data_IF_456713946024
#
_entry.id   IF_456713946024
#
_cell.length_a   1.000
_cell.length_b   1.000
_cell.length_c   1.000
_cell.angle_alpha   90.00
_cell.angle_beta   90.00
_cell.angle_gamma   90.00
#
_symmetry.space_group_name_H-M   'P 1'
#
loop_
_entity.id
_entity.type
_entity.pdbx_description
1 polymer ?
#
# COMPACT_ATOMS: atom_id res chain seq x y z
N UNK A 1 3.34 -17.59 0.00
CA UNK A 1 3.15 -16.23 -0.05
C UNK A 1 2.79 -15.52 1.53
N UNK A 2 3.76 -15.01 2.04
CA UNK A 2 3.45 -13.64 3.51
C UNK A 2 3.20 -12.41 3.09
N UNK A 3 2.41 -11.67 4.12
CA UNK A 3 2.03 -10.67 4.48
C UNK A 3 1.74 -10.47 6.03
N UNK A 4 3.10 -9.62 6.46
CA UNK A 4 3.58 -9.03 7.56
C UNK A 4 3.27 -7.42 8.23
N UNK A 5 2.47 -7.87 9.19
CA UNK A 5 2.12 -6.28 9.87
C UNK A 5 2.89 -5.83 10.59
N UNK A 6 3.95 -4.75 11.13
CA UNK A 6 4.60 -5.13 12.11
C UNK A 6 4.12 -3.23 12.21
N UNK A 7 5.16 -2.89 13.78
CA UNK A 7 4.80 -2.01 14.52
C UNK A 7 5.63 -1.40 14.06
N UNK A 8 6.14 0.38 13.88
CA UNK A 8 7.27 0.94 13.27
C UNK A 8 8.27 0.53 14.39
N UNK A 9 8.82 0.52 14.54
CA UNK A 9 10.22 0.54 15.98
C UNK A 9 11.69 1.29 15.16
N UNK A 10 11.81 2.06 15.64
CA UNK A 10 13.01 3.13 15.56
C UNK A 10 14.44 2.87 15.42
N UNK A 11 14.39 1.67 16.26
CA UNK A 11 15.70 0.98 17.12
C UNK A 11 16.01 0.01 15.61
N UNK A 12 14.89 -0.90 15.58
CA UNK A 12 15.33 -1.53 13.98
C UNK A 12 15.57 -1.04 12.76
N UNK A 13 14.63 0.33 12.52
CA UNK A 13 14.46 1.36 11.34
C UNK A 13 16.22 1.62 10.67
N UNK A 14 16.75 2.49 12.07
CA UNK A 14 17.82 2.82 11.73
C UNK A 14 19.22 1.99 11.20
N UNK A 15 18.84 0.17 11.43
CA UNK A 15 19.81 -0.52 11.04
C UNK A 15 18.72 -1.28 9.60
N UNK A 16 18.01 -0.97 9.02
CA UNK A 16 17.36 -1.43 7.65
C UNK A 16 17.42 -0.62 7.15
N UNK A 17 17.46 0.93 6.86
CA UNK A 17 17.83 1.66 6.03
C UNK A 17 17.03 1.84 4.38
N UNK A 18 15.81 0.57 4.26
CA UNK A 18 15.33 0.32 3.09
C UNK A 18 14.28 1.43 2.75
N UNK A 19 14.59 2.42 1.86
CA UNK A 19 13.77 3.48 1.22
C UNK A 19 12.08 3.05 1.56
N UNK A 20 11.31 3.66 2.06
CA UNK A 20 10.16 3.28 2.16
C UNK A 20 9.11 4.19 0.85
N UNK A 21 10.23 4.68 -0.12
CA UNK A 21 9.44 4.69 -1.58
C UNK A 21 8.82 3.37 -1.59
N UNK A 22 7.56 3.88 -1.81
CA UNK A 22 6.45 2.28 -2.47
C UNK A 22 6.62 2.02 -3.35
N UNK A 23 8.21 2.34 -4.46
CA UNK A 23 8.07 1.80 -6.08
C UNK A 23 8.28 0.24 -5.95
N UNK A 24 10.08 0.38 -5.02
CA UNK A 24 10.77 -0.04 -4.96
C UNK A 24 10.78 -1.66 -4.07
N UNK A 25 10.38 -1.17 -2.76
CA UNK A 25 10.61 -2.00 -1.64
C UNK A 25 9.62 -3.58 -1.83
N UNK A 26 9.74 -4.47 -0.89
CA UNK A 26 8.75 -5.69 -0.16
C UNK A 26 8.17 -5.08 1.11
N UNK A 27 8.81 -3.84 1.71
CA UNK A 27 8.19 -3.00 2.89
C UNK A 27 7.79 -1.30 2.68
N UNK A 28 6.50 -1.04 3.49
CA UNK A 28 5.97 -0.28 2.97
C UNK A 28 5.30 -0.06 3.88
N UNK A 29 5.03 1.62 4.15
CA UNK A 29 4.93 2.63 5.48
C UNK A 29 3.26 2.51 4.71
N UNK A 30 2.28 2.23 5.84
CA UNK A 30 0.82 2.75 5.50
C UNK A 30 0.11 3.74 6.83
N UNK A 31 0.95 4.41 7.34
CA UNK A 31 0.40 5.26 8.38
C UNK A 31 1.31 6.60 7.75
N UNK A 32 0.42 7.53 8.87
CA UNK A 32 0.97 8.90 9.05
C UNK A 32 2.20 9.67 8.41
N UNK A 33 3.12 8.61 8.67
CA UNK A 33 4.57 9.00 8.94
C UNK A 33 5.30 10.32 9.90
N UNK A 34 6.57 9.47 10.01
CA UNK A 34 7.28 10.62 11.29
C UNK A 34 7.99 11.66 10.83
N UNK A 35 8.20 12.19 9.63
CA UNK A 35 9.23 13.38 9.36
C UNK A 35 8.80 14.26 10.23
N UNK A 36 10.00 14.72 10.40
CA UNK A 36 10.12 15.83 11.30
C UNK A 36 10.82 17.41 10.50
N UNK A 37 11.64 17.27 9.56
CA UNK A 37 12.21 17.84 8.87
C UNK A 37 12.90 17.10 7.89
N UNK A 38 13.30 18.48 6.78
CA UNK A 38 13.28 17.96 5.25
C UNK A 38 14.24 16.74 5.01
N UNK A 39 15.46 16.67 5.85
CA UNK A 39 16.44 15.50 6.43
C UNK A 39 16.72 14.19 6.91
N UNK A 40 15.29 14.00 7.45
CA UNK A 40 14.88 13.05 8.13
C UNK A 40 14.46 11.68 7.69
N UNK A 41 15.34 10.44 7.16
CA UNK A 41 14.97 10.07 6.63
C UNK A 41 14.01 8.68 6.97
N UNK A 42 13.28 8.87 7.76
CA UNK A 42 12.07 8.36 8.69
C UNK A 42 11.06 7.93 7.67
N UNK A 43 10.05 7.87 7.90
CA UNK A 43 8.78 7.96 7.14
C UNK A 43 7.82 8.92 6.76
N UNK A 44 7.82 8.70 5.13
CA UNK A 44 6.93 9.57 4.77
C UNK A 44 5.19 9.32 4.77
N UNK A 45 4.32 10.29 4.86
CA UNK A 45 3.10 10.09 5.06
C UNK A 45 2.75 9.28 4.12
N UNK A 46 1.75 7.99 4.27
CA UNK A 46 1.28 6.88 3.44
C UNK A 46 0.41 7.74 2.44
N UNK A 47 0.53 7.61 1.20
CA UNK A 47 -0.34 8.16 -0.01
C UNK A 47 -2.09 7.29 0.55
N UNK A 48 -1.89 6.27 0.98
CA UNK A 48 -2.84 5.36 1.76
C UNK A 48 -3.57 5.88 3.05
N UNK A 49 -2.53 6.04 3.84
CA UNK A 49 -3.10 6.62 5.61
C UNK A 49 -4.74 7.07 5.32
N UNK A 50 -5.30 6.84 6.16
CA UNK A 50 -6.70 7.13 6.32
C UNK A 50 -6.96 8.54 6.96
N UNK A 51 -6.13 8.95 7.69
CA UNK A 51 -6.07 10.05 8.39
C UNK A 51 -7.16 10.21 9.13
N UNK A 52 -8.13 11.19 9.47
CA UNK A 52 -9.26 11.32 10.56
C UNK A 52 -10.29 10.31 9.89
N UNK A 53 -10.17 9.68 8.94
CA UNK A 53 -11.64 8.50 8.13
C UNK A 53 -11.65 7.14 9.48
N UNK A 54 -12.93 6.51 9.16
CA UNK A 54 -12.49 5.18 10.26
C UNK A 54 -12.15 4.41 9.31
N UNK A 55 -12.22 3.12 9.99
CA UNK A 55 -11.54 2.02 9.12
C UNK A 55 -12.71 1.64 8.06
N UNK A 56 -13.95 1.75 8.84
CA UNK A 56 -15.26 1.50 7.70
C UNK A 56 -15.06 2.46 6.53
N UNK A 57 -15.00 3.80 6.50
CA UNK A 57 -14.94 4.70 5.73
C UNK A 57 -14.15 4.63 4.60
N UNK A 58 -13.15 3.95 5.08
CA UNK A 58 -11.80 3.67 4.55
C UNK A 58 -12.10 2.39 3.31
N UNK A 59 -12.29 1.40 4.47
CA UNK A 59 -12.78 0.49 3.57
C UNK A 59 -13.80 0.61 2.22
N UNK A 60 -14.86 1.66 2.28
CA UNK A 60 -15.56 1.80 1.13
C UNK A 60 -14.95 2.42 -0.06
N UNK A 61 -14.27 3.01 0.54
CA UNK A 61 -13.27 3.78 -0.24
C UNK A 61 -12.69 3.23 -1.23
N UNK A 62 -11.89 2.04 -0.60
CA UNK A 62 -10.87 1.32 -1.35
C UNK A 62 -11.94 0.21 -2.17
N UNK A 63 -13.09 -0.15 -1.54
CA UNK A 63 -13.48 -0.95 -2.31
C UNK A 63 -13.99 0.00 -3.44
N UNK A 64 -14.55 0.74 -3.51
CA UNK A 64 -15.27 1.66 -4.50
C UNK A 64 -13.99 1.89 -5.69
N UNK A 65 -12.47 2.30 -5.13
CA UNK A 65 -11.81 2.29 -6.23
C UNK A 65 -11.49 1.43 -7.00
N UNK A 66 -11.31 0.07 -6.24
CA UNK A 66 -11.03 -1.32 -6.77
C UNK A 66 -12.04 -1.65 -7.46
N UNK A 67 -13.45 -1.33 -6.76
CA UNK A 67 -14.11 -1.70 -8.16
C UNK A 67 -14.38 -0.79 -9.67
N UNK A 68 -14.00 0.54 -9.56
CA UNK A 68 -14.02 1.06 -10.45
C UNK A 68 -12.63 0.80 -11.62
N UNK A 69 -11.72 0.42 -11.52
CA UNK A 69 -10.43 0.47 -11.32
C UNK A 69 -10.02 -0.70 -11.93
N UNK A 70 -10.28 -1.97 -11.44
CA UNK A 70 -9.83 -3.66 -11.61
C UNK A 70 -10.00 -4.01 -12.96
N UNK A 71 -11.29 -4.11 -13.69
CA UNK A 71 -11.72 -4.20 -14.72
C UNK A 71 -10.97 -3.54 -15.76
N UNK A 72 -10.31 -2.81 -15.56
CA UNK A 72 -9.39 -2.05 -16.69
C UNK A 72 -8.04 -2.38 -16.56
N UNK A 73 -8.05 -2.55 -15.49
CA UNK A 73 -6.34 -3.06 -15.06
C UNK A 73 -6.53 -4.29 -15.59
N UNK A 74 -7.69 -5.38 -15.70
CA UNK A 74 -7.15 -6.90 -15.93
C UNK A 74 -6.79 -6.63 -17.53
N UNK A 75 -7.99 -5.87 -18.44
CA UNK A 75 -8.09 -5.53 -19.61
C UNK A 75 -6.32 -5.14 -20.16
N UNK A 76 -6.27 -4.53 -19.35
CA UNK A 76 -4.90 -3.49 -20.36
C UNK A 76 -3.35 -3.41 -19.15
N UNK A 77 -2.94 -4.48 -18.04
CA UNK A 77 -2.31 -4.39 -17.50
C UNK A 77 -1.51 -3.26 -16.66
N UNK A 78 -2.01 -1.86 -16.47
CA UNK A 78 -2.16 -0.89 -15.74
C UNK A 78 -1.52 0.40 -16.75
N UNK A 79 -1.15 -0.07 -18.21
CA UNK A 79 -0.72 0.67 -18.97
C UNK A 79 -1.44 2.02 -19.54
N UNK A 80 -2.90 1.92 -19.83
CA UNK A 80 -4.04 3.17 -19.81
C UNK A 80 -4.32 3.68 -18.57
N UNK A 81 -4.41 2.53 -17.25
CA UNK A 81 -4.36 3.63 -16.28
C UNK A 81 -3.30 4.64 -15.67
N UNK A 82 -2.14 4.52 -16.44
CA UNK A 82 -1.12 5.30 -16.54
C UNK A 82 -0.91 6.76 -17.46
N UNK A 83 -1.31 6.38 -18.53
CA UNK A 83 -1.44 6.97 -20.03
C UNK A 83 -2.60 7.93 -20.20
N UNK A 84 -3.36 7.38 -19.39
CA UNK A 84 -4.75 8.40 -18.85
C UNK A 84 -4.70 10.17 -18.33
N UNK A 85 -3.60 10.69 -18.51
CA UNK A 85 -2.87 11.53 -17.96
C UNK A 85 -2.74 11.84 -16.25
N UNK A 86 -3.99 11.08 -15.64
CA UNK A 86 -4.03 11.66 -14.16
C UNK A 86 -5.02 10.51 -14.11
N UNK A 87 -4.96 9.27 -13.46
CA UNK A 87 -5.52 8.12 -12.66
C UNK A 87 -5.88 9.22 -11.30
N UNK A 88 -6.63 9.52 -10.57
CA UNK A 88 -6.94 10.72 -9.70
C UNK A 88 -6.60 9.41 -8.38
N UNK A 89 -6.42 8.47 -8.16
CA UNK A 89 -6.59 7.23 -7.57
C UNK A 89 -5.89 6.64 -6.95
N UNK A 90 -5.23 7.34 -5.98
CA UNK A 90 -3.91 7.10 -5.29
C UNK A 90 -4.08 5.73 -4.36
N UNK A 91 -5.05 5.27 -3.88
CA UNK A 91 -5.36 4.16 -3.61
C UNK A 91 -5.34 3.19 -4.15
N UNK A 92 -6.02 2.78 -5.57
CA UNK A 92 -6.12 2.21 -6.46
C UNK A 92 -4.40 1.50 -6.59
N UNK A 93 -4.19 2.91 -7.27
CA UNK A 93 -2.58 2.63 -7.76
C UNK A 93 -1.69 2.02 -6.56
N UNK A 94 -1.71 2.42 -5.62
CA UNK A 94 -0.51 2.02 -4.43
C UNK A 94 -1.09 0.40 -3.97
N UNK A 95 -2.53 0.09 -3.96
CA UNK A 95 -2.80 -1.15 -3.77
C UNK A 95 -2.25 -2.24 -4.84
N UNK A 96 -2.38 -2.12 -6.07
CA UNK A 96 -2.16 -2.92 -6.94
C UNK A 96 -0.45 -3.04 -6.64
N UNK A 97 0.20 -1.71 -6.69
CA UNK A 97 1.80 -1.83 -6.62
C UNK A 97 2.11 -2.65 -5.67
N UNK A 98 1.39 -2.52 -4.93
CA UNK A 98 1.73 -3.64 -3.48
C UNK A 98 1.64 -5.27 -3.64
N UNK A 99 0.38 -5.24 -4.35
CA UNK A 99 0.18 -6.37 -4.66
C UNK A 99 0.82 -7.21 -6.07
N UNK A 100 1.04 -6.40 -7.05
CA UNK A 100 2.07 -7.01 -8.15
C UNK A 100 3.53 -6.84 -6.94
N UNK A 101 4.33 -6.33 -5.99
CA UNK A 101 5.47 -6.92 -5.72
C UNK A 101 5.44 -7.77 -5.15
N UNK A 102 3.98 -8.24 -4.39
CA UNK A 102 3.84 -9.26 -3.15
C UNK A 102 3.27 -10.25 -3.72
N UNK A 103 3.14 -10.88 -4.99
CA UNK A 103 2.69 -11.58 -6.27
C UNK A 103 4.01 -11.78 -6.65
N UNK A 104 5.22 -10.95 -7.14
CA UNK A 104 6.50 -10.83 -7.48
C UNK A 104 7.43 -11.75 -6.59
N UNK A 105 7.55 -11.05 -5.30
CA UNK A 105 8.63 -11.57 -4.32
C UNK A 105 8.01 -12.60 -2.81
N UNK A 106 6.46 -12.74 -3.41
CA UNK A 106 6.11 -14.07 -2.30
C UNK A 106 6.30 -13.42 -0.54
N UNK A 107 6.81 -12.19 -0.40
CA UNK A 107 6.39 -11.32 0.83
C UNK A 107 6.33 -10.50 0.21
N UNK A 108 5.61 -9.93 1.71
CA UNK A 108 5.29 -7.77 1.73
C UNK A 108 5.26 -8.04 2.96
N UNK A 109 6.11 -6.32 3.61
CA UNK A 109 5.95 -6.24 5.19
C UNK A 109 5.18 -4.83 5.11
N UNK A 110 4.35 -4.89 5.96
CA UNK A 110 3.50 -2.99 6.48
C UNK A 110 3.68 -2.83 6.80
N UNK A 111 4.27 -1.65 7.29
CA UNK A 111 4.96 -1.14 8.97
C UNK A 111 3.43 0.19 9.58
N UNK A 112 3.17 -0.07 10.73
CA UNK A 112 2.02 0.78 10.97
C UNK A 112 3.06 1.47 12.27
N UNK A 113 2.07 3.19 12.25
CA UNK A 113 3.31 3.63 13.62
C UNK A 113 1.82 3.84 14.86
N UNK A 114 0.59 4.17 13.98
CA UNK A 114 -0.64 4.48 15.88
C UNK A 114 -1.68 3.34 15.48
N UNK A 115 -2.07 2.81 14.15
CA UNK A 115 -3.30 2.40 14.15
C UNK A 115 -2.84 0.64 12.99
N UNK A 116 -2.62 -0.41 13.72
CA UNK A 116 -3.04 -1.60 13.47
C UNK A 116 -3.69 -1.76 12.24
N UNK A 117 -4.95 -2.37 12.60
CA UNK A 117 -6.64 -2.38 12.37
C UNK A 117 -6.29 -1.44 10.85
N UNK A 118 -6.07 -0.26 10.75
CA UNK A 118 -5.32 -0.46 9.29
C UNK A 118 -4.96 -0.80 8.38
N UNK A 119 -3.70 -0.78 9.27
CA UNK A 119 -2.66 -1.65 8.14
C UNK A 119 -2.97 -2.96 7.92
N UNK A 120 -4.03 -4.02 8.71
CA UNK A 120 -4.51 -5.33 8.79
C UNK A 120 -5.87 -5.14 7.93
N UNK A 121 -6.45 -4.29 7.68
CA UNK A 121 -7.54 -4.07 6.03
C UNK A 121 -7.05 -3.86 5.25
N UNK A 122 -6.05 -3.02 4.98
CA UNK A 122 -4.64 -3.01 4.04
C UNK A 122 -4.46 -4.58 3.54
N UNK A 123 -3.82 -4.98 4.22
CA UNK A 123 -2.92 -6.60 3.66
C UNK A 123 -4.19 -7.38 3.27
N UNK A 124 -5.59 -7.33 4.08
CA UNK A 124 -6.63 -7.90 3.28
C UNK A 124 -7.10 -7.60 2.36
N UNK A 125 -6.79 -6.31 1.79
CA UNK A 125 -7.13 -5.50 0.04
C UNK A 125 -6.03 -6.13 -0.88
N UNK A 126 -4.91 -6.11 -0.46
CA UNK A 126 -3.93 -6.56 -1.04
C UNK A 126 -3.63 -8.41 -1.25
N UNK A 127 -4.36 -8.51 -0.45
CA UNK A 127 -4.66 -10.51 -0.40
C UNK A 127 -6.03 -10.85 -1.27
N UNK A 128 -6.92 -10.02 -1.39
CA UNK A 128 -7.72 -9.88 -1.93
C UNK A 128 -7.58 -10.16 -3.90
N UNK A 129 -6.89 -8.95 -3.86
CA UNK A 129 -6.60 -8.34 -5.10
C UNK A 129 -5.58 -9.26 -5.77
N UNK A 130 -4.55 -9.90 -5.00
CA UNK A 130 -3.42 -10.96 -5.20
C UNK A 130 -4.57 -12.28 -5.67
N UNK A 131 -5.54 -12.47 -5.02
CA UNK A 131 -6.47 -13.93 -5.47
C UNK A 131 -6.99 -13.48 -6.86
N UNK A 132 -7.18 -12.13 -6.78
CA UNK A 132 -8.37 -11.76 -8.07
C UNK A 132 -7.04 -12.06 -9.66
N UNK A 133 -5.78 -11.48 -9.37
CA UNK A 133 -4.73 -11.29 -10.18
C UNK A 133 -3.71 -12.65 -10.55
N UNK A 134 -3.71 -13.58 -9.63
CA UNK A 134 -3.36 -14.84 -10.12
C UNK A 134 -4.23 -15.70 -11.06
N UNK A 135 -4.02 -15.86 -12.22
CA UNK A 135 -4.60 -17.10 -12.80
C UNK A 135 -4.10 -18.11 -12.67
N UNK A 136 -5.19 -19.47 -12.04
CA UNK A 136 -4.77 -21.06 -11.85
C UNK A 136 -3.53 -21.30 -11.87
#
# INVERSE_FOLDING_TARGET
MTITVEKFDRTIYDTEKCSFQMLFSSVYNVSEGTYTDANDDELWTSPIWRNWRTIQQQKEEFWAEIKKYMPYYLETDMKEINSRRYSRSNYFHCLISMTEKYLKTGKLKLIYISDREHAEMIAKCIQYLADQLRPF
#
